data_IF_402930052150
#
_entry.id   IF_402930052150
#
_cell.length_a   1.000
_cell.length_b   1.000
_cell.length_c   1.000
_cell.angle_alpha   90.00
_cell.angle_beta   90.00
_cell.angle_gamma   90.00
#
_symmetry.space_group_name_H-M   'P 1'
#
loop_
_entity.id
_entity.type
_entity.pdbx_description
1 polymer ?
#
# COMPACT_ATOMS: atom_id res chain seq x y z
N UNK A 1 -21.87 -5.78 -33.72
CA UNK A 1 -20.44 -5.21 -33.49
C UNK A 1 -20.60 -4.27 -32.05
N UNK A 2 -21.45 -3.37 -31.55
CA UNK A 2 -21.28 -3.17 -30.39
C UNK A 2 -21.20 -3.81 -29.37
N UNK A 3 -21.70 -4.81 -29.01
CA UNK A 3 -21.90 -5.91 -27.66
C UNK A 3 -20.69 -6.15 -27.80
N UNK A 4 -19.84 -6.67 -29.01
CA UNK A 4 -18.82 -7.30 -28.78
C UNK A 4 -17.88 -6.49 -28.20
N UNK A 5 -17.18 -5.20 -28.85
CA UNK A 5 -16.80 -3.66 -28.64
C UNK A 5 -16.35 -3.75 -26.65
N UNK A 6 -17.96 -3.35 -26.30
CA UNK A 6 -18.20 -3.00 -25.20
C UNK A 6 -17.67 -4.54 -24.25
N UNK A 7 -17.95 -5.87 -24.47
CA UNK A 7 -17.42 -6.52 -23.78
C UNK A 7 -15.78 -6.57 -23.44
N UNK A 8 -15.32 -6.25 -24.98
CA UNK A 8 -13.96 -6.48 -25.02
C UNK A 8 -13.04 -5.19 -24.25
N UNK A 9 -13.79 -4.11 -24.44
CA UNK A 9 -13.12 -3.11 -23.07
C UNK A 9 -13.72 -2.95 -21.78
N UNK A 10 -14.60 -3.84 -21.17
CA UNK A 10 -14.93 -4.23 -20.20
C UNK A 10 -14.33 -5.46 -19.54
N UNK A 11 -13.59 -6.58 -20.52
CA UNK A 11 -12.60 -7.06 -20.30
C UNK A 11 -11.24 -6.81 -19.77
N UNK A 12 -10.84 -5.81 -21.01
CA UNK A 12 -9.16 -4.68 -20.41
C UNK A 12 -9.70 -4.41 -19.61
N UNK A 13 -10.23 -3.64 -18.64
CA UNK A 13 -10.73 -2.60 -17.97
C UNK A 13 -10.49 -3.73 -16.42
N UNK A 14 -11.29 -4.53 -16.36
CA UNK A 14 -10.82 -5.94 -15.60
C UNK A 14 -9.60 -6.28 -15.40
N UNK A 15 -9.09 -6.87 -16.43
CA UNK A 15 -7.57 -7.21 -16.66
C UNK A 15 -6.41 -6.22 -15.95
N UNK A 16 -7.04 -4.92 -16.49
CA UNK A 16 -6.18 -3.72 -15.91
C UNK A 16 -5.81 -3.46 -14.03
N UNK A 17 -7.62 -3.92 -13.87
CA UNK A 17 -7.73 -3.54 -12.44
C UNK A 17 -6.98 -4.87 -11.68
N UNK A 18 -7.26 -5.81 -12.15
CA UNK A 18 -6.49 -7.33 -11.44
C UNK A 18 -5.01 -7.07 -11.70
N UNK A 19 -4.34 -6.35 -12.74
CA UNK A 19 -2.76 -6.06 -12.92
C UNK A 19 -2.58 -5.27 -11.51
N UNK A 20 -3.52 -4.11 -11.25
CA UNK A 20 -2.71 -2.69 -10.25
C UNK A 20 -2.80 -3.54 -9.21
N UNK A 21 -3.81 -4.47 -8.70
CA UNK A 21 -4.35 -5.16 -7.73
C UNK A 21 -3.05 -5.84 -6.93
N UNK A 22 -2.45 -6.72 -8.39
CA UNK A 22 -2.05 -7.79 -7.78
C UNK A 22 -0.40 -7.06 -7.58
N UNK A 23 0.07 -5.92 -8.08
CA UNK A 23 0.79 -5.10 -8.07
C UNK A 23 1.00 -4.48 -6.56
N UNK A 24 -0.12 -3.92 -5.90
CA UNK A 24 -0.23 -3.00 -4.89
C UNK A 24 -0.27 -3.82 -4.11
N UNK A 25 -0.60 -5.17 -3.67
CA UNK A 25 -0.64 -6.26 -2.93
C UNK A 25 0.77 -7.24 -2.72
N UNK A 26 1.58 -7.25 -3.35
CA UNK A 26 2.86 -7.69 -4.23
C UNK A 26 4.15 -6.94 -3.66
N UNK A 27 3.91 -5.16 -2.94
CA UNK A 27 4.48 -4.64 -3.09
C UNK A 27 5.25 -4.99 -1.92
N UNK A 28 6.75 -4.78 -1.74
CA UNK A 28 7.54 -5.37 -0.39
C UNK A 28 8.59 -3.85 -1.11
N UNK A 29 8.89 -3.49 0.57
CA UNK A 29 9.78 -3.03 0.54
C UNK A 29 11.89 -3.09 0.70
N UNK A 30 12.09 -2.93 -0.66
CA UNK A 30 13.88 -4.00 -0.65
C UNK A 30 14.74 -2.83 0.26
N UNK A 31 15.35 -3.73 1.34
CA UNK A 31 16.47 -3.02 2.14
C UNK A 31 17.22 -2.24 1.45
N UNK A 32 17.63 -0.69 1.82
CA UNK A 32 18.43 0.24 1.04
C UNK A 32 17.58 1.16 0.16
N UNK A 33 16.70 0.43 0.24
CA UNK A 33 15.75 1.58 -1.34
C UNK A 33 14.91 2.80 -0.33
N UNK A 34 14.73 3.69 -1.03
CA UNK A 34 14.05 4.98 -0.77
C UNK A 34 12.38 4.40 0.06
N UNK A 35 12.17 4.40 0.94
CA UNK A 35 11.58 4.60 1.84
C UNK A 35 9.64 5.99 1.09
N UNK A 36 10.31 6.85 0.75
CA UNK A 36 9.58 7.83 0.16
C UNK A 36 8.64 7.70 -1.26
N UNK A 37 10.20 7.11 -1.65
CA UNK A 37 9.93 6.20 -3.13
C UNK A 37 8.31 5.29 -3.46
N UNK A 38 8.59 4.74 -2.55
CA UNK A 38 8.02 3.10 -2.36
C UNK A 38 6.61 3.45 -1.74
N UNK A 39 6.75 4.51 -0.85
CA UNK A 39 5.36 4.99 -0.57
C UNK A 39 4.84 5.63 -1.32
N UNK A 40 5.06 6.43 -2.18
CA UNK A 40 4.32 7.17 -3.05
C UNK A 40 3.75 6.12 -4.17
N UNK A 41 5.05 4.92 -4.51
CA UNK A 41 4.62 3.98 -5.42
C UNK A 41 2.83 3.74 -5.00
N UNK A 42 3.27 3.02 -3.60
CA UNK A 42 2.20 2.07 -3.20
C UNK A 42 0.58 3.02 -3.19
N UNK A 43 0.64 4.47 -2.71
CA UNK A 43 -0.34 4.72 -2.91
C UNK A 43 -0.49 5.53 -4.20
N UNK A 44 -0.07 5.78 -5.31
CA UNK A 44 -0.71 6.20 -6.76
C UNK A 44 -0.96 4.84 -7.21
N UNK A 45 -0.62 3.42 -6.52
CA UNK A 45 -1.35 2.09 -7.20
C UNK A 45 -3.18 1.93 -6.14
N UNK A 46 -2.84 2.84 -5.10
CA UNK A 46 -4.00 2.96 -4.70
C UNK A 46 -4.95 4.01 -5.66
N UNK A 47 -4.59 4.89 -6.02
CA UNK A 47 -5.48 6.04 -6.53
C UNK A 47 -5.55 5.19 -7.60
N UNK A 48 -4.57 4.82 -8.69
CA UNK A 48 -5.12 3.92 -9.90
C UNK A 48 -6.36 3.15 -9.86
N UNK A 49 -5.95 2.49 -8.36
CA UNK A 49 -7.69 1.33 -8.29
C UNK A 49 -8.85 2.30 -7.91
N UNK A 50 -8.75 3.40 -7.40
CA UNK A 50 -9.99 4.41 -7.34
C UNK A 50 -10.73 4.83 -8.69
N UNK A 51 -9.34 5.05 -9.68
CA UNK A 51 -10.05 5.86 -10.48
C UNK A 51 -10.42 4.71 -11.64
N UNK A 52 -10.67 3.22 -11.22
CA UNK A 52 -11.41 2.42 -12.02
C UNK A 52 -12.55 1.99 -10.87
N UNK A 53 -12.60 2.62 -10.04
CA UNK A 53 -14.07 2.32 -9.10
C UNK A 53 -13.33 1.32 -8.04
N UNK A 54 -12.75 1.01 -7.55
CA UNK A 54 -12.48 0.12 -6.81
C UNK A 54 -11.44 0.79 -5.65
N UNK A 55 -12.18 0.68 -4.53
CA UNK A 55 -12.09 1.34 -3.42
C UNK A 55 -11.23 0.45 -2.49
N UNK A 56 -9.86 0.77 -2.22
CA UNK A 56 -9.33 0.25 -1.04
C UNK A 56 -9.28 1.16 0.07
N UNK A 57 -9.56 0.16 1.14
CA UNK A 57 -9.99 1.13 2.65
C UNK A 57 -8.69 1.71 3.37
N UNK A 58 -8.77 2.68 4.30
CA UNK A 58 -7.29 2.99 4.88
C UNK A 58 -6.73 1.54 5.70
N UNK A 59 -7.55 1.04 6.30
CA UNK A 59 -7.25 0.05 6.86
C UNK A 59 -6.35 -1.47 6.19
N UNK A 60 -7.34 -1.61 4.98
CA UNK A 60 -6.91 -2.48 4.21
C UNK A 60 -5.28 -1.89 4.13
N UNK A 61 -4.82 -0.45 3.25
CA UNK A 61 -3.83 -0.07 2.85
C UNK A 61 -2.98 -0.38 3.80
N UNK A 62 -3.41 0.00 5.25
CA UNK A 62 -2.29 -0.37 6.59
C UNK A 62 -1.67 -1.76 6.05
N UNK A 63 -2.50 -2.66 6.28
CA UNK A 63 -2.39 -3.67 6.07
C UNK A 63 -1.37 -3.95 5.17
N UNK A 64 -1.67 -4.04 3.88
CA UNK A 64 -0.57 -3.74 2.57
C UNK A 64 0.32 -3.44 3.12
N UNK A 65 0.71 -2.07 3.53
CA UNK A 65 1.89 -1.25 3.62
C UNK A 65 2.86 -2.20 5.03
N UNK A 66 2.24 -2.47 6.06
CA UNK A 66 2.61 -3.58 7.24
C UNK A 66 3.03 -4.54 6.58
N UNK A 67 2.17 -5.45 5.72
CA UNK A 67 3.15 -6.95 4.96
C UNK A 67 4.38 -6.17 4.16
N UNK A 68 4.31 -5.31 3.63
CA UNK A 68 5.21 -4.79 2.70
C UNK A 68 6.68 -4.45 3.18
N UNK A 69 5.95 -3.80 4.76
CA UNK A 69 8.13 -3.60 5.50
C UNK A 69 8.20 -4.77 6.47
N UNK A 70 7.75 -5.81 6.26
CA UNK A 70 7.63 -6.98 7.46
C UNK A 70 9.18 -7.44 7.90
N UNK A 71 9.93 -7.81 6.24
CA UNK A 71 11.08 -7.69 6.24
C UNK A 71 12.28 -6.81 6.54
N UNK A 72 12.12 -6.12 6.82
CA UNK A 72 12.79 -4.75 6.83
C UNK A 72 12.87 -3.79 8.29
N UNK A 73 11.44 -3.78 8.63
CA UNK A 73 10.98 -2.64 9.22
C UNK A 73 10.13 -3.75 10.55
N UNK A 74 10.87 -4.96 10.75
CA UNK A 74 9.87 -6.03 11.93
C UNK A 74 9.60 -5.10 12.80
N UNK A 75 10.43 -4.34 13.85
CA UNK A 75 9.83 -3.12 14.93
C UNK A 75 8.69 -2.44 14.94
N UNK A 76 8.73 -1.66 13.45
CA UNK A 76 7.09 -0.99 13.49
C UNK A 76 6.28 -1.77 13.12
N UNK A 77 6.03 -3.39 12.12
CA UNK A 77 5.17 -4.16 12.46
C UNK A 77 4.59 -4.73 13.75
N UNK A 78 5.85 -4.82 14.39
CA UNK A 78 5.41 -5.52 15.94
C UNK A 78 4.78 -4.39 16.52
N UNK A 79 4.83 -3.11 16.86
CA UNK A 79 4.61 -2.22 17.51
C UNK A 79 3.09 -1.97 16.79
N UNK A 80 2.61 -1.57 15.28
CA UNK A 80 1.10 -1.55 15.00
C UNK A 80 0.03 -3.28 14.66
N UNK A 81 1.19 -4.44 15.27
CA UNK A 81 0.25 -5.67 15.50
C UNK A 81 -0.09 -5.55 16.53
N UNK A 82 0.25 -4.94 18.13
CA UNK A 82 0.27 -4.87 19.37
C UNK A 82 -1.25 -3.55 19.70
N UNK A 83 -2.27 -4.38 20.47
CA UNK A 83 -2.97 -3.47 20.72
C UNK A 83 -2.69 -2.00 20.93
N UNK A 84 -3.12 -0.62 20.53
CA UNK A 84 -2.84 0.19 20.96
C UNK A 84 -3.02 0.53 22.46
N UNK A 85 -1.42 1.41 23.27
CA UNK A 85 -2.07 1.65 24.37
C UNK A 85 -3.29 3.07 24.20
N UNK A 86 -4.22 2.63 25.34
CA UNK A 86 -5.74 3.37 25.28
C UNK A 86 -6.22 3.00 24.21
N UNK A 87 -6.47 2.11 23.63
CA UNK A 87 -7.04 1.52 22.62
C UNK A 87 -7.12 2.73 21.13
N UNK A 88 -6.13 3.47 21.07
CA UNK A 88 -6.54 4.36 19.70
C UNK A 88 -6.42 3.82 18.48
N UNK A 89 -7.30 3.63 17.79
CA UNK A 89 -7.09 2.96 16.40
C UNK A 89 -5.77 3.55 15.18
N UNK A 90 -5.30 2.23 14.97
CA UNK A 90 -4.24 2.50 14.33
C UNK A 90 -4.80 3.59 12.74
N UNK A 91 -4.08 4.60 12.40
CA UNK A 91 -4.57 5.32 11.23
C UNK A 91 -3.44 5.28 10.30
N UNK A 92 -3.78 5.18 8.68
CA UNK A 92 -2.95 5.19 7.73
C UNK A 92 -1.68 6.29 8.00
N UNK A 93 -2.32 7.43 8.35
CA UNK A 93 -1.37 8.67 8.51
C UNK A 93 -0.52 8.62 9.38
N UNK A 94 -0.67 7.70 10.52
CA UNK A 94 0.03 7.42 12.00
C UNK A 94 1.20 6.29 11.48
N UNK A 95 1.02 5.37 10.37
CA UNK A 95 1.93 4.24 9.97
C UNK A 95 2.84 4.67 8.96
N UNK A 96 2.25 5.81 7.86
CA UNK A 96 2.97 6.57 6.88
C UNK A 96 4.19 7.47 7.73
N UNK A 97 3.75 8.33 8.54
CA UNK A 97 4.34 8.99 9.76
C UNK A 97 5.74 8.63 10.11
N UNK A 98 5.27 7.51 10.84
CA UNK A 98 6.23 6.33 11.82
C UNK A 98 6.96 5.79 10.62
N UNK A 99 6.97 5.19 9.66
CA UNK A 99 7.83 4.91 8.54
C UNK A 99 8.74 5.70 7.58
N UNK A 100 8.24 6.96 7.75
CA UNK A 100 9.07 7.84 7.22
C UNK A 100 10.14 8.61 8.58
N UNK A 101 10.00 8.56 9.65
CA UNK A 101 10.59 9.09 10.43
C UNK A 101 11.58 8.29 10.76
N UNK A 102 11.34 6.47 10.84
CA UNK A 102 12.23 5.35 10.97
C UNK A 102 13.59 5.74 9.46
N UNK A 103 12.93 5.59 8.23
CA UNK A 103 13.51 5.97 7.25
C UNK A 103 14.52 7.19 7.59
N UNK A 104 13.97 8.50 8.03
CA UNK A 104 15.25 9.51 8.20
C UNK A 104 16.19 9.11 9.37
N UNK A 105 15.59 8.47 10.59
CA UNK A 105 16.76 7.86 11.03
C UNK A 105 18.13 6.84 10.70
N UNK A 106 17.21 5.89 10.14
CA UNK A 106 18.36 5.03 9.55
C UNK A 106 19.45 5.69 7.92
N UNK A 107 19.14 7.02 7.30
CA UNK A 107 20.01 7.65 6.64
C UNK A 107 20.59 8.56 7.15
N UNK A 108 20.79 8.84 8.65
CA UNK A 108 21.58 9.64 9.25
C UNK A 108 22.61 8.63 10.07
N UNK A 109 22.41 7.43 10.28
CA UNK A 109 23.55 6.65 10.65
C UNK A 109 24.93 6.37 9.76
#
# INVERSE_FOLDING_TARGET
>A
MWRAFEADKTKRAFASMIRVRRKLYTSTFTLGGNMEQWLDEVEDLRRQLENMNEVITDREMVNIILQGVEETHRNVVRIFNQPQPGGQPVTLDLVLNTLRGEAETDKAH
#
